data_IF_223707153145
#
_entry.id   IF_223707153145
#
_cell.length_a   1.000
_cell.length_b   1.000
_cell.length_c   1.000
_cell.angle_alpha   90.00
_cell.angle_beta   90.00
_cell.angle_gamma   90.00
#
_symmetry.space_group_name_H-M   'P 1'
#
loop_
_entity.id
_entity.type
_entity.pdbx_description
1 polymer ?
#
# COMPACT_ATOMS: atom_id res chain seq x y z
N UNK A 1 -27.58 52.24 32.69
CA UNK A 1 -27.41 51.20 31.43
C UNK A 1 -26.26 51.29 31.38
N UNK A 2 -24.62 50.31 31.57
CA UNK A 2 -23.47 50.02 31.48
C UNK A 2 -23.67 48.62 30.73
N UNK A 3 -23.04 49.04 29.48
CA UNK A 3 -22.88 48.19 28.58
C UNK A 3 -21.91 47.10 28.90
N UNK A 4 -21.70 45.47 29.07
CA UNK A 4 -20.43 45.38 29.18
C UNK A 4 -19.61 45.00 27.97
N UNK A 5 -18.39 44.91 28.11
CA UNK A 5 -17.38 45.18 26.98
C UNK A 5 -16.61 43.75 26.78
N UNK A 6 -16.64 43.16 25.93
CA UNK A 6 -16.47 41.91 25.58
C UNK A 6 -14.61 41.95 25.85
N UNK A 7 -14.47 40.95 26.50
CA UNK A 7 -13.06 40.46 26.71
C UNK A 7 -12.37 39.89 25.65
N UNK A 8 -11.44 40.62 25.32
CA UNK A 8 -10.59 40.23 24.35
C UNK A 8 -9.52 39.30 24.59
N UNK A 9 -9.88 37.93 23.95
CA UNK A 9 -8.68 36.86 24.22
C UNK A 9 -7.75 37.03 24.53
N UNK A 10 -6.85 36.90 25.29
CA UNK A 10 -5.54 36.51 25.60
C UNK A 10 -4.62 35.58 24.86
N UNK A 11 -3.61 36.39 24.57
CA UNK A 11 -2.26 35.43 23.50
C UNK A 11 -2.34 34.29 24.04
N UNK A 12 -2.20 34.16 25.77
CA UNK A 12 -2.52 32.77 26.00
C UNK A 12 -3.63 31.80 25.84
N UNK A 13 -4.74 32.16 25.79
CA UNK A 13 -5.61 31.53 25.31
C UNK A 13 -5.92 31.15 24.01
N UNK A 14 -5.50 32.25 23.19
CA UNK A 14 -5.23 31.92 21.81
C UNK A 14 -4.23 30.67 21.36
N UNK A 15 -2.76 30.62 22.54
CA UNK A 15 -2.05 29.32 22.46
C UNK A 15 -2.59 27.91 22.73
N UNK A 16 -3.26 28.43 24.16
CA UNK A 16 -3.89 27.33 24.50
C UNK A 16 -5.08 26.28 23.26
N UNK A 17 -5.70 27.34 23.09
CA UNK A 17 -6.82 26.94 21.65
C UNK A 17 -6.07 26.54 20.47
N UNK A 18 -4.33 26.72 20.14
CA UNK A 18 -3.76 25.67 18.92
C UNK A 18 -3.32 25.14 19.63
N UNK A 19 -2.57 24.98 20.62
CA UNK A 19 -2.01 23.38 20.97
C UNK A 19 -2.80 22.60 21.47
N UNK A 20 -4.28 22.87 22.19
CA UNK A 20 -5.65 21.85 22.19
C UNK A 20 -5.49 21.06 21.18
N UNK A 21 -5.96 21.80 20.37
CA UNK A 21 -6.51 22.06 18.98
C UNK A 21 -5.66 20.50 17.98
N UNK A 22 -3.92 21.30 18.38
CA UNK A 22 -2.84 20.39 17.62
C UNK A 22 -2.95 18.85 18.62
N UNK A 23 -3.24 18.82 19.59
CA UNK A 23 -3.39 17.92 20.61
C UNK A 23 -4.44 16.67 20.46
N UNK A 24 -5.48 17.07 19.63
CA UNK A 24 -6.73 16.32 19.61
C UNK A 24 -6.07 15.54 18.10
N UNK A 25 -5.67 16.08 16.92
CA UNK A 25 -5.57 15.76 16.04
C UNK A 25 -4.33 14.59 15.85
N UNK A 26 -3.44 13.90 17.06
CA UNK A 26 -2.65 13.27 17.15
C UNK A 26 -3.20 12.17 18.16
N UNK A 27 -4.39 12.13 18.79
CA UNK A 27 -4.43 11.28 19.46
C UNK A 27 -4.81 10.26 18.78
N UNK A 28 -4.46 9.19 19.44
CA UNK A 28 -4.08 7.30 18.56
C UNK A 28 -5.66 7.10 18.01
N UNK A 29 -5.85 6.70 16.79
CA UNK A 29 -7.22 6.54 16.24
C UNK A 29 -7.07 5.12 16.23
N UNK A 30 -8.02 4.00 16.76
CA UNK A 30 -8.14 2.71 16.69
C UNK A 30 -8.17 2.13 14.82
N UNK A 31 -7.19 1.52 15.02
CA UNK A 31 -6.89 0.50 13.39
C UNK A 31 -7.52 -0.46 13.85
N UNK A 32 -8.80 -0.55 12.65
CA UNK A 32 -9.76 -2.01 12.78
C UNK A 32 -8.92 -2.46 11.73
N UNK A 33 -9.18 -4.11 11.89
CA UNK A 33 -8.67 -5.08 10.84
C UNK A 33 -9.98 -5.59 9.77
N UNK A 34 -9.27 -4.96 8.61
CA UNK A 34 -10.31 -5.68 7.08
C UNK A 34 -10.84 -6.98 7.81
N UNK A 35 -12.73 -6.38 7.76
CA UNK A 35 -13.91 -8.10 7.28
C UNK A 35 -13.14 -8.53 6.24
N UNK A 36 -14.06 -9.76 6.53
CA UNK A 36 -13.91 -10.87 5.51
C UNK A 36 -14.24 -10.24 4.02
N UNK A 37 -15.15 -9.68 3.87
CA UNK A 37 -15.85 -8.69 2.39
C UNK A 37 -15.03 -7.71 2.28
N UNK A 38 -14.58 -7.11 2.89
CA UNK A 38 -13.17 -6.16 2.54
C UNK A 38 -11.92 -6.75 2.32
N UNK A 39 -11.53 -7.99 2.79
CA UNK A 39 -10.76 -8.51 2.00
C UNK A 39 -10.90 -8.82 0.95
N UNK A 40 -11.99 -9.70 0.49
CA UNK A 40 -12.27 -10.41 -0.76
C UNK A 40 -12.26 -8.94 -2.01
N UNK A 41 -13.23 -8.41 -1.39
CA UNK A 41 -13.05 -7.23 -2.79
C UNK A 41 -11.78 -6.56 -3.35
N UNK A 42 -11.13 -6.30 -1.84
CA UNK A 42 -9.53 -6.18 -2.12
C UNK A 42 -9.03 -7.17 -3.19
N UNK A 43 -8.80 -8.49 -2.95
CA UNK A 43 -8.56 -9.78 -4.10
C UNK A 43 -9.33 -9.29 -5.77
N UNK A 44 -10.85 -9.27 -5.52
CA UNK A 44 -11.41 -8.93 -6.71
C UNK A 44 -10.77 -7.51 -7.50
N UNK A 45 -10.19 -7.07 -6.57
CA UNK A 45 -9.89 -5.27 -7.17
C UNK A 45 -8.19 -5.72 -8.03
N UNK A 46 -7.55 -6.38 -7.32
CA UNK A 46 -6.09 -6.40 -7.37
C UNK A 46 -6.10 -7.79 -9.01
N UNK A 47 -7.04 -8.76 -8.97
CA UNK A 47 -7.49 -9.46 -9.68
C UNK A 47 -7.77 -8.45 -11.29
N UNK A 48 -8.90 -7.57 -10.82
CA UNK A 48 -9.75 -6.62 -11.88
C UNK A 48 -8.24 -6.03 -12.44
N UNK A 49 -7.04 -5.77 -11.86
CA UNK A 49 -6.11 -5.05 -12.48
C UNK A 49 -5.33 -5.66 -13.40
N UNK A 50 -4.68 -7.01 -12.80
CA UNK A 50 -4.25 -7.82 -13.30
C UNK A 50 -4.56 -8.45 -14.66
N UNK A 51 -6.62 -8.40 -14.90
CA UNK A 51 -7.20 -8.90 -16.09
C UNK A 51 -6.92 -7.80 -16.82
N UNK A 52 -6.94 -6.46 -16.32
CA UNK A 52 -6.96 -4.90 -17.19
C UNK A 52 -5.80 -5.12 -17.84
N UNK A 53 -4.85 -5.25 -17.54
CA UNK A 53 -3.18 -5.39 -17.57
C UNK A 53 -3.53 -6.05 -18.74
N UNK A 54 -3.63 -7.69 -18.69
CA UNK A 54 -3.86 -8.92 -20.05
C UNK A 54 -4.49 -8.15 -20.96
N UNK A 55 -6.01 -7.95 -21.14
CA UNK A 55 -6.93 -7.39 -21.57
C UNK A 55 -6.04 -5.98 -22.92
N UNK A 56 -5.29 -5.37 -22.27
CA UNK A 56 -4.54 -4.40 -22.92
C UNK A 56 -4.04 -4.23 -24.09
N UNK A 57 -3.43 -5.92 -24.54
CA UNK A 57 -2.64 -6.39 -25.62
C UNK A 57 -1.36 -5.75 -25.90
N UNK A 58 -0.66 -5.73 -24.69
CA UNK A 58 0.72 -5.30 -23.56
C UNK A 58 1.12 -6.63 -23.76
N UNK A 59 2.68 -6.46 -24.17
CA UNK A 59 3.63 -7.51 -24.33
C UNK A 59 4.63 -7.31 -23.65
N UNK A 60 5.95 -8.23 -23.42
CA UNK A 60 6.73 -8.62 -23.17
C UNK A 60 7.12 -7.35 -21.67
N UNK A 61 8.07 -6.10 -21.69
CA UNK A 61 8.68 -5.39 -20.99
C UNK A 61 7.66 -4.65 -20.37
N UNK A 62 6.54 -4.19 -21.59
CA UNK A 62 5.43 -3.06 -21.06
C UNK A 62 4.65 -4.11 -20.12
N UNK A 63 4.20 -5.20 -20.86
CA UNK A 63 3.22 -5.92 -19.74
C UNK A 63 3.91 -6.45 -18.41
N UNK A 64 4.93 -6.83 -18.08
CA UNK A 64 6.13 -6.51 -16.96
C UNK A 64 6.11 -6.00 -16.19
N UNK A 65 6.09 -4.34 -16.66
CA UNK A 65 6.24 -3.04 -16.08
C UNK A 65 4.71 -3.09 -15.34
N UNK A 66 3.60 -2.94 -16.18
CA UNK A 66 2.01 -3.09 -15.90
C UNK A 66 2.19 -4.39 -13.95
N UNK A 67 2.53 -5.23 -14.60
CA UNK A 67 2.67 -6.10 -13.40
C UNK A 67 3.23 -5.62 -12.14
N UNK A 68 4.48 -5.28 -12.34
CA UNK A 68 5.48 -5.04 -11.22
C UNK A 68 4.29 -4.08 -10.66
N UNK A 69 3.85 -2.79 -11.19
CA UNK A 69 3.00 -1.86 -10.74
C UNK A 69 2.08 -2.33 -9.88
N UNK A 70 1.30 -3.48 -10.27
CA UNK A 70 0.29 -3.81 -9.47
C UNK A 70 1.05 -4.77 -7.80
N UNK A 71 1.63 -5.40 -8.54
CA UNK A 71 2.39 -6.44 -6.92
C UNK A 71 2.78 -5.54 -6.53
N UNK A 72 3.69 -4.14 -6.55
CA UNK A 72 4.28 -3.41 -5.44
C UNK A 72 2.84 -2.80 -5.00
N UNK A 73 1.60 -2.73 -5.47
CA UNK A 73 0.89 -2.25 -4.86
C UNK A 73 -0.05 -3.35 -3.87
N UNK A 74 -0.25 -3.96 -4.09
CA UNK A 74 -1.14 -4.87 -3.59
C UNK A 74 -0.42 -5.59 -2.47
N UNK A 75 1.01 -6.14 -2.78
CA UNK A 75 1.86 -7.03 -1.91
C UNK A 75 2.83 -6.43 -1.09
N UNK A 76 2.91 -6.69 0.64
CA UNK A 76 3.86 -6.33 1.07
C UNK A 76 5.57 -6.98 0.09
N UNK A 77 6.02 -6.47 -0.66
CA UNK A 77 7.00 -6.81 -1.09
C UNK A 77 8.26 -6.70 -0.47
N UNK A 78 8.60 -5.68 0.27
CA UNK A 78 9.65 -5.55 1.23
C UNK A 78 9.56 -7.27 2.50
N UNK A 79 8.27 -7.29 3.20
CA UNK A 79 8.32 -8.11 3.92
C UNK A 79 8.65 -9.94 3.19
N UNK A 80 7.75 -9.61 2.05
CA UNK A 80 8.19 -11.25 1.23
C UNK A 80 9.36 -11.33 0.98
N UNK A 81 10.31 -10.27 0.12
CA UNK A 81 11.56 -10.23 -0.17
C UNK A 81 12.71 -10.41 0.98
N UNK A 82 12.09 -9.97 2.48
CA UNK A 82 12.85 -10.54 3.35
C UNK A 82 13.14 -11.84 4.13
N UNK A 83 11.24 -12.43 3.64
CA UNK A 83 11.23 -13.67 3.95
C UNK A 83 12.03 -14.65 3.39
N UNK A 84 12.11 -14.17 1.73
CA UNK A 84 12.89 -15.18 0.59
C UNK A 84 14.63 -15.01 0.78
N UNK A 85 14.37 -14.07 1.74
CA UNK A 85 16.36 -14.18 1.69
C UNK A 85 16.14 -14.99 3.20
N UNK A 86 15.48 -14.78 3.88
CA UNK A 86 15.74 -15.55 4.77
C UNK A 86 16.82 -15.51 6.11
N UNK A 87 17.42 -15.85 6.33
CA UNK A 87 18.50 -15.57 7.79
C UNK A 87 19.22 -14.67 7.10
N UNK A 88 19.88 -14.63 6.05
CA UNK A 88 20.41 -13.53 5.38
C UNK A 88 20.25 -12.30 5.70
N UNK A 89 18.91 -12.54 5.64
CA UNK A 89 17.98 -10.98 5.60
C UNK A 89 18.19 -9.82 7.04
N UNK A 90 19.16 -10.86 7.98
CA UNK A 90 19.33 -10.17 9.37
C UNK A 90 20.61 -9.79 9.20
N UNK A 91 21.92 -10.03 8.56
CA UNK A 91 22.94 -9.74 8.68
C UNK A 91 22.89 -8.65 7.37
N UNK A 92 21.79 -8.43 6.09
CA UNK A 92 22.13 -6.99 5.39
C UNK A 92 22.01 -5.86 5.80
N UNK A 93 23.03 -4.87 5.41
CA UNK A 93 22.05 -3.75 5.35
C UNK A 93 21.51 -2.78 4.93
N UNK A 94 20.60 -1.69 5.46
CA UNK A 94 19.44 -1.45 4.74
C UNK A 94 19.61 -1.01 3.35
N UNK A 95 20.78 -0.81 2.82
CA UNK A 95 21.56 -0.53 1.53
C UNK A 95 21.13 -1.65 0.51
N UNK A 96 21.70 -3.04 1.10
CA UNK A 96 21.83 -4.37 0.65
C UNK A 96 19.90 -4.49 0.79
N UNK A 97 19.46 -4.64 1.57
CA UNK A 97 17.93 -4.84 1.76
C UNK A 97 17.24 -4.29 0.47
N UNK A 98 17.11 -3.15 0.46
CA UNK A 98 16.71 -1.75 -0.59
C UNK A 98 17.10 -2.44 -2.24
N UNK A 99 18.28 -2.83 -2.17
CA UNK A 99 18.66 -3.16 -3.55
C UNK A 99 18.13 -4.60 -3.81
N UNK A 100 18.27 -5.41 -3.25
CA UNK A 100 17.95 -6.76 -3.04
C UNK A 100 16.10 -7.00 -3.58
N UNK A 101 15.27 -5.89 -2.60
CA UNK A 101 13.85 -5.74 -2.88
C UNK A 101 13.64 -5.34 -4.27
N UNK A 102 13.95 -4.32 -4.79
CA UNK A 102 13.98 -3.63 -5.97
C UNK A 102 14.69 -4.88 -6.99
N UNK A 103 15.58 -5.61 -7.13
CA UNK A 103 15.77 -6.85 -7.90
C UNK A 103 15.12 -7.96 -7.90
N UNK A 104 14.32 -8.26 -6.35
CA UNK A 104 13.24 -9.39 -6.31
C UNK A 104 12.17 -8.83 -7.07
N UNK A 105 11.49 -7.71 -6.71
CA UNK A 105 10.18 -7.45 -7.65
C UNK A 105 10.53 -7.61 -9.38
N UNK A 106 11.18 -7.11 -9.85
CA UNK A 106 11.69 -6.86 -10.90
C UNK A 106 11.57 -8.22 -11.73
N UNK A 107 12.46 -9.31 -11.11
CA UNK A 107 12.67 -10.88 -11.15
C UNK A 107 11.36 -11.27 -11.51
N UNK A 108 10.21 -11.33 -10.13
CA UNK A 108 9.10 -12.25 -9.89
C UNK A 108 8.20 -11.41 -10.96
N UNK A 109 8.39 -10.20 -11.83
CA UNK A 109 7.39 -9.62 -12.21
C UNK A 109 7.95 -10.34 -13.79
N UNK A 110 8.94 -10.24 -14.38
CA UNK A 110 9.40 -10.75 -15.71
C UNK A 110 9.05 -12.27 -15.82
N UNK A 111 9.49 -13.04 -14.43
CA UNK A 111 9.28 -14.59 -14.43
C UNK A 111 7.81 -14.94 -14.89
N UNK A 112 7.06 -14.60 -14.05
CA UNK A 112 5.67 -14.63 -13.93
C UNK A 112 4.67 -13.87 -15.06
N UNK A 113 5.35 -12.60 -15.22
CA UNK A 113 4.38 -11.95 -16.31
C UNK A 113 4.57 -12.67 -16.96
N UNK A 114 5.63 -13.26 -17.95
CA UNK A 114 5.67 -14.13 -19.24
C UNK A 114 4.18 -15.46 -18.91
N UNK A 115 3.98 -15.60 -18.40
CA UNK A 115 2.74 -16.76 -18.10
C UNK A 115 1.48 -15.95 -18.17
N UNK A 116 1.13 -14.69 -17.94
CA UNK A 116 -0.18 -13.91 -17.81
C UNK A 116 -0.99 -14.32 -18.91
N UNK A 117 -0.64 -14.25 -20.23
CA UNK A 117 -1.13 -14.65 -21.20
C UNK A 117 -1.93 -16.29 -21.79
N UNK A 118 -1.21 -17.27 -20.56
CA UNK A 118 -1.77 -18.43 -20.72
C UNK A 118 -2.91 -17.98 -19.60
N UNK A 119 -3.36 -17.08 -19.24
CA UNK A 119 -4.36 -17.17 -18.64
C UNK A 119 -5.42 -16.21 -19.21
N UNK A 120 -5.23 -15.57 -20.27
CA UNK A 120 -6.13 -15.15 -21.03
C UNK A 120 -7.59 -15.21 -21.23
N UNK A 121 -8.72 -14.95 -20.65
CA UNK A 121 -10.33 -15.54 -20.78
C UNK A 121 -9.99 -16.60 -19.58
N UNK A 122 -9.27 -17.06 -18.74
CA UNK A 122 -9.85 -17.60 -17.13
C UNK A 122 -10.12 -16.66 -16.24
N UNK A 123 -10.70 -17.50 -15.32
CA UNK A 123 -12.03 -16.83 -14.55
C UNK A 123 -11.33 -17.41 -12.76
N UNK A 124 -11.38 -16.51 -12.31
CA UNK A 124 -10.56 -16.38 -11.46
C UNK A 124 -11.68 -16.00 -10.38
N UNK A 125 -11.71 -17.41 -9.23
CA UNK A 125 -13.34 -17.59 -8.14
C UNK A 125 -12.51 -17.25 -6.69
N UNK A 126 -12.94 -15.85 -6.11
CA UNK A 126 -12.53 -15.97 -4.89
C UNK A 126 -13.07 -16.78 -3.29
N UNK A 127 -12.54 -17.91 -3.17
CA UNK A 127 -13.27 -18.55 -1.88
C UNK A 127 -12.87 -18.53 -0.96
N UNK A 128 -14.20 -18.83 -0.32
CA UNK A 128 -13.78 -18.81 1.79
C UNK A 128 -14.60 -17.45 2.01
#
# INVERSE_FOLDING_TARGET
MRTPTASKPTRRAALGMIGGGLALSMAPVPAFALSDAQARQLIDTALGEVNAAIASGKSGAALYADFERIFVRYADVPVIARSALGVAARGASSAQMAAFTTAFRGYISRKYGRRFREFQGSRFEVTG
#
